data_IF_594237183131
#
_entry.id   IF_594237183131
#
_cell.length_a   1.000
_cell.length_b   1.000
_cell.length_c   1.000
_cell.angle_alpha   90.00
_cell.angle_beta   90.00
_cell.angle_gamma   90.00
#
_symmetry.space_group_name_H-M   'P 1'
#
loop_
_entity.id
_entity.type
_entity.pdbx_description
1 polymer ?
#
# COMPACT_ATOMS: atom_id res chain seq x y z
N UNK A 1 -14.20 5.49 -4.82
CA UNK A 1 -13.99 4.12 -3.73
C UNK A 1 -12.72 4.49 -2.84
N UNK A 2 -13.32 4.82 -1.11
CA UNK A 2 -13.02 4.89 -0.34
C UNK A 2 -11.27 4.00 0.27
N UNK A 3 -10.94 3.18 -0.70
CA UNK A 3 -9.94 1.75 -0.21
C UNK A 3 -8.96 2.70 0.70
N UNK A 4 -8.07 3.91 -0.49
CA UNK A 4 -7.03 4.30 0.15
C UNK A 4 -7.56 5.52 1.63
N UNK A 5 -8.48 6.04 1.65
CA UNK A 5 -8.72 6.66 2.66
C UNK A 5 -9.18 5.62 3.85
N UNK A 6 -9.79 4.33 3.85
CA UNK A 6 -9.42 3.69 4.86
C UNK A 6 -8.31 3.03 5.57
N UNK A 7 -7.51 2.96 4.05
CA UNK A 7 -5.94 2.62 5.04
C UNK A 7 -5.45 3.46 5.96
N UNK A 8 -5.48 4.49 4.83
CA UNK A 8 -4.59 5.66 5.70
C UNK A 8 -5.41 6.18 6.99
N UNK A 9 -6.56 6.18 6.73
CA UNK A 9 -6.99 6.86 7.84
C UNK A 9 -7.96 5.95 8.71
N UNK A 10 -7.98 5.08 8.57
CA UNK A 10 -8.73 3.83 9.72
C UNK A 10 -7.64 3.16 10.22
N UNK A 11 -6.45 2.21 9.31
CA UNK A 11 -5.47 1.25 9.59
C UNK A 11 -3.84 2.02 10.25
N UNK A 12 -3.62 3.04 9.70
CA UNK A 12 -2.96 3.54 9.93
C UNK A 12 -2.82 4.45 11.01
N UNK A 13 -3.73 5.24 11.48
CA UNK A 13 -3.79 5.85 12.70
C UNK A 13 -4.13 4.84 14.24
N UNK A 14 -4.84 3.42 13.68
CA UNK A 14 -4.96 2.71 14.71
C UNK A 14 -3.40 1.90 14.80
N UNK A 15 -2.98 1.71 14.02
CA UNK A 15 -1.64 1.37 14.26
C UNK A 15 -0.50 2.19 14.66
N UNK A 16 -1.04 3.37 14.83
CA UNK A 16 0.17 4.30 15.42
C UNK A 16 -0.52 4.85 16.94
N UNK A 17 -1.49 5.01 16.83
CA UNK A 17 -2.53 5.05 17.73
C UNK A 17 -2.20 4.37 19.34
N UNK A 18 -2.46 2.74 18.99
CA UNK A 18 -2.41 1.71 20.09
C UNK A 18 -1.81 0.98 19.94
N UNK A 19 -0.82 0.86 19.33
CA UNK A 19 0.54 -0.07 19.59
C UNK A 19 1.81 0.91 19.77
N UNK A 20 1.32 2.27 20.34
CA UNK A 20 1.93 3.07 20.94
C UNK A 20 1.82 2.89 22.72
N UNK A 21 2.16 0.94 22.75
CA UNK A 21 2.57 1.21 24.42
C UNK A 21 3.88 1.76 24.65
N UNK A 22 4.34 1.19 26.02
CA UNK A 22 5.68 1.89 27.26
C UNK A 22 6.63 1.76 25.92
N UNK A 23 6.74 0.62 25.11
CA UNK A 23 7.91 0.45 23.96
C UNK A 23 8.00 1.38 22.59
N UNK A 24 7.63 2.93 23.13
CA UNK A 24 7.74 3.78 21.80
C UNK A 24 6.75 2.51 20.00
N UNK A 25 7.03 3.50 19.07
CA UNK A 25 6.45 2.92 18.04
C UNK A 25 6.88 2.02 17.12
N UNK A 26 6.57 0.72 17.42
CA UNK A 26 7.24 -0.23 16.55
C UNK A 26 7.24 -0.60 15.14
N UNK A 27 6.12 0.44 14.45
CA UNK A 27 6.09 0.32 13.08
C UNK A 27 6.69 1.85 12.56
N UNK A 28 6.93 1.11 11.16
CA UNK A 28 7.45 2.23 9.89
C UNK A 28 6.55 2.18 9.05
N UNK A 29 6.07 2.58 8.68
CA UNK A 29 4.56 2.43 7.26
C UNK A 29 5.23 3.61 6.21
N UNK A 30 5.05 3.11 5.15
CA UNK A 30 5.33 3.57 4.00
C UNK A 30 3.89 3.32 2.64
N UNK A 31 4.02 4.09 2.07
CA UNK A 31 2.51 4.00 1.42
C UNK A 31 3.16 4.78 -0.42
N UNK A 32 2.84 3.59 -1.12
CA UNK A 32 3.31 3.98 -2.94
C UNK A 32 2.07 3.58 -3.91
N UNK A 33 2.08 4.16 -4.78
CA UNK A 33 1.64 3.42 -5.84
C UNK A 33 2.47 2.64 -6.67
N UNK A 34 2.60 1.74 -7.65
CA UNK A 34 3.26 0.79 -8.37
C UNK A 34 3.59 1.69 -9.60
N UNK A 35 2.02 2.33 -10.58
CA UNK A 35 1.88 3.16 -11.74
C UNK A 35 3.27 2.24 -12.71
N UNK A 36 3.56 3.25 -13.61
CA UNK A 36 4.15 2.41 -14.98
C UNK A 36 5.52 1.87 -14.01
N UNK A 37 6.35 2.33 -13.72
CA UNK A 37 8.02 1.80 -12.78
C UNK A 37 7.81 1.20 -11.12
N UNK A 38 7.37 0.43 -11.31
CA UNK A 38 6.60 -0.11 -9.68
C UNK A 38 7.91 -0.17 -9.21
N UNK A 39 8.76 -0.82 -9.58
CA UNK A 39 10.49 -1.15 -8.76
C UNK A 39 11.08 0.42 -8.23
N UNK A 40 10.93 1.07 -9.18
CA UNK A 40 11.00 2.62 -8.68
C UNK A 40 10.83 3.57 -8.11
N UNK A 41 9.18 3.46 -8.32
CA UNK A 41 8.01 4.05 -7.33
C UNK A 41 8.68 3.22 -5.82
N UNK A 42 8.84 1.57 -5.70
CA UNK A 42 9.47 1.34 -4.60
C UNK A 42 10.65 1.52 -3.93
N UNK A 43 11.40 1.92 -4.68
CA UNK A 43 12.83 2.54 -4.14
C UNK A 43 12.63 3.90 -3.76
N UNK A 44 12.14 4.74 -4.51
CA UNK A 44 11.15 5.84 -3.89
C UNK A 44 10.61 6.01 -2.52
N UNK A 45 9.80 4.96 -2.47
CA UNK A 45 8.97 4.96 -1.08
C UNK A 45 10.52 4.42 0.05
N UNK A 46 10.94 3.60 -0.09
CA UNK A 46 11.97 2.92 0.68
C UNK A 46 13.13 4.05 0.88
N UNK A 47 13.57 4.95 0.19
CA UNK A 47 14.49 6.05 0.24
C UNK A 47 13.89 7.10 0.80
N UNK A 48 12.63 7.44 1.12
CA UNK A 48 11.51 8.36 1.73
C UNK A 48 11.73 8.34 3.56
N UNK A 49 11.36 9.58 4.03
CA UNK A 49 11.47 9.35 5.20
C UNK A 49 11.51 9.08 6.41
N UNK A 50 12.75 8.53 6.91
CA UNK A 50 13.06 7.89 8.10
C UNK A 50 12.56 6.04 7.83
N UNK A 51 11.85 5.44 7.10
CA UNK A 51 11.02 4.21 7.22
C UNK A 51 12.09 3.42 7.29
N UNK A 52 13.25 3.14 6.82
CA UNK A 52 14.85 2.13 7.16
C UNK A 52 15.57 2.85 8.01
N UNK A 53 15.00 3.71 9.33
CA UNK A 53 16.20 4.44 9.69
C UNK A 53 15.66 4.58 10.94
N UNK A 54 16.82 4.86 11.73
CA UNK A 54 16.14 4.56 13.66
C UNK A 54 16.65 6.45 14.14
N UNK A 55 17.79 6.36 13.76
CA UNK A 55 18.67 7.78 13.96
C UNK A 55 19.33 8.60 13.09
N UNK A 56 19.95 7.73 12.13
CA UNK A 56 20.31 8.77 10.67
C UNK A 56 19.22 9.15 9.30
N UNK A 57 19.07 9.80 8.98
CA UNK A 57 18.80 10.46 7.60
C UNK A 57 18.95 9.58 6.28
N UNK A 58 17.65 9.68 5.37
CA UNK A 58 18.32 8.94 4.05
C UNK A 58 19.47 9.99 3.86
N UNK A 59 19.77 9.03 2.81
CA UNK A 59 20.69 9.45 1.84
C UNK A 59 20.33 9.76 0.40
N UNK A 60 21.18 10.99 -0.36
CA UNK A 60 20.66 11.49 -1.88
C UNK A 60 21.08 9.78 -2.39
N UNK A 61 22.07 9.01 -2.15
CA UNK A 61 22.20 7.94 -2.61
C UNK A 61 21.40 6.65 -2.60
N UNK A 62 20.81 6.96 -1.65
CA UNK A 62 19.89 5.61 -1.19
C UNK A 62 18.79 4.75 -2.07
N UNK A 63 18.50 5.95 -3.39
CA UNK A 63 17.66 5.50 -4.07
C UNK A 63 18.25 4.78 -4.83
N UNK A 64 19.35 5.05 -5.45
CA UNK A 64 20.10 4.55 -6.62
C UNK A 64 20.70 2.92 -6.26
N UNK A 65 21.21 3.07 -4.78
CA UNK A 65 21.84 2.08 -4.06
C UNK A 65 20.46 0.85 -4.13
N UNK A 66 19.34 1.32 -3.41
CA UNK A 66 18.34 -0.15 -4.06
C UNK A 66 18.08 -0.29 -5.27
N UNK A 67 17.89 0.30 -6.17
CA UNK A 67 17.54 0.32 -7.44
C UNK A 67 18.28 -0.79 -7.95
N UNK A 68 20.39 -0.72 -7.54
CA UNK A 68 21.33 -1.23 -7.71
C UNK A 68 21.23 -2.96 -7.07
N UNK A 69 20.98 -2.53 -5.94
CA UNK A 69 20.00 -3.89 -5.06
C UNK A 69 19.27 -5.05 -5.65
N UNK A 70 18.32 -4.11 -6.21
CA UNK A 70 16.76 -5.10 -7.38
C UNK A 70 17.83 -5.37 -8.36
N UNK A 71 18.19 -4.81 -8.85
CA UNK A 71 19.20 -5.46 -10.61
C UNK A 71 19.95 -6.39 -9.95
N UNK A 72 20.70 -6.58 -9.02
CA UNK A 72 21.56 -7.73 -8.82
C UNK A 72 20.99 -9.08 -7.38
N UNK A 73 20.12 -8.70 -6.69
CA UNK A 73 19.25 -9.35 -6.07
C UNK A 73 17.76 -9.97 -6.69
N UNK A 74 17.50 -9.24 -7.52
CA UNK A 74 16.20 -9.69 -8.14
C UNK A 74 14.77 -10.02 -6.81
N UNK A 75 14.29 -10.74 -6.87
CA UNK A 75 13.10 -10.39 -6.22
C UNK A 75 13.59 -11.04 -4.34
N UNK A 76 14.68 -11.09 -4.42
CA UNK A 76 15.13 -10.98 -2.87
C UNK A 76 16.07 -9.32 -2.82
N UNK A 77 15.66 -8.62 -3.56
CA UNK A 77 16.24 -7.06 -2.88
C UNK A 77 15.41 -6.72 -2.00
N UNK A 78 14.04 -6.54 -1.84
CA UNK A 78 13.75 -6.19 -0.26
C UNK A 78 14.06 -6.90 0.43
N UNK A 79 14.35 -8.32 0.62
CA UNK A 79 14.73 -8.58 1.27
C UNK A 79 16.10 -7.87 2.74
N UNK A 80 16.95 -8.18 1.56
CA UNK A 80 18.52 -7.84 1.29
C UNK A 80 18.33 -6.18 1.84
N UNK A 81 17.75 -4.77 1.25
CA UNK A 81 17.94 -3.72 1.61
C UNK A 81 16.83 -3.93 3.31
N UNK A 82 16.38 -5.02 3.85
CA UNK A 82 15.47 -4.50 4.88
C UNK A 82 16.46 -5.32 5.71
N UNK A 83 17.33 -6.06 5.58
CA UNK A 83 18.16 -6.87 6.40
C UNK A 83 19.35 -5.44 6.59
N UNK A 84 19.75 -5.05 5.63
CA UNK A 84 20.86 -3.95 5.90
C UNK A 84 20.67 -2.65 6.87
N UNK A 85 19.37 -2.14 6.79
CA UNK A 85 18.63 -0.93 8.07
C UNK A 85 19.45 -1.11 9.04
N UNK A 86 18.90 0.05 9.31
CA UNK A 86 18.66 0.47 11.05
C UNK A 86 17.75 0.00 11.86
N UNK A 87 16.53 -0.82 11.25
CA UNK A 87 15.88 -0.89 11.70
C UNK A 87 15.34 -2.36 11.58
N UNK A 88 16.50 -3.46 11.42
CA UNK A 88 15.98 -4.77 11.50
C UNK A 88 15.76 -5.59 12.24
N UNK A 89 15.02 -6.02 12.70
CA UNK A 89 15.19 -6.69 14.45
C UNK A 89 14.79 -5.86 15.38
N UNK A 90 14.15 -4.77 14.91
CA UNK A 90 13.69 -3.78 15.89
C UNK A 90 12.14 -2.50 15.37
N UNK A 91 12.14 -2.84 14.57
CA UNK A 91 10.75 -2.38 13.91
C UNK A 91 9.85 -3.30 13.19
N UNK A 92 8.70 -3.16 12.98
CA UNK A 92 7.57 -3.85 11.65
C UNK A 92 7.61 -2.80 10.65
N UNK A 93 7.71 -3.34 9.47
CA UNK A 93 7.51 -2.65 8.31
C UNK A 93 6.25 -2.84 8.01
N UNK A 94 5.25 -1.74 7.58
CA UNK A 94 4.01 -2.00 6.40
C UNK A 94 4.13 -1.06 5.50
N UNK A 95 4.09 -1.96 4.08
CA UNK A 95 4.38 -1.71 3.01
C UNK A 95 2.77 -1.50 2.21
N UNK A 96 2.28 -0.23 2.10
CA UNK A 96 0.87 -0.08 1.60
C UNK A 96 0.91 -0.01 0.01
N UNK A 97 0.86 -0.78 -0.71
CA UNK A 97 0.50 -0.12 -2.50
C UNK A 97 -0.55 -0.20 -2.77
N UNK A 98 -0.87 1.44 -2.76
CA UNK A 98 -1.83 1.88 -3.16
C UNK A 98 -2.10 1.84 -5.10
N UNK A 99 -3.63 1.62 -5.35
CA UNK A 99 -3.73 0.95 -7.00
C UNK A 99 -3.05 -0.08 -7.55
N UNK A 100 -3.08 -1.22 -6.95
CA UNK A 100 -2.01 -2.55 -7.29
C UNK A 100 -2.61 -2.63 -9.21
N UNK A 101 -3.93 -2.04 -9.32
CA UNK A 101 -4.29 -2.60 -10.79
C UNK A 101 -3.42 -1.32 -11.53
N UNK A 102 -2.32 -0.89 -11.38
CA UNK A 102 -2.12 0.02 -12.10
C UNK A 102 -0.90 -0.85 -13.12
N UNK A 103 -0.65 -1.71 -12.12
CA UNK A 103 0.94 -3.09 -12.68
C UNK A 103 -0.33 -3.54 -14.28
N UNK A 104 -1.73 -3.46 -14.32
CA UNK A 104 -2.18 -4.03 -15.21
C UNK A 104 -3.16 -3.39 -16.00
N UNK A 105 -3.12 -1.91 -16.09
CA UNK A 105 -3.97 -0.91 -16.44
C UNK A 105 -2.68 -0.43 -17.55
N UNK A 106 -1.78 -0.16 -17.56
CA UNK A 106 -0.88 -0.16 -19.21
C UNK A 106 -0.61 -0.96 -20.25
N UNK A 107 -0.68 -0.52 -21.60
CA UNK A 107 -0.65 -1.61 -22.30
C UNK A 107 0.86 -1.35 -22.58
N UNK A 108 1.35 -2.56 -22.04
CA UNK A 108 2.98 -2.65 -22.42
C UNK A 108 3.59 -3.48 -24.13
N UNK A 109 3.00 -2.15 -24.91
CA UNK A 109 2.65 -2.89 -26.45
C UNK A 109 4.13 -2.14 -26.93
N UNK A 110 5.21 -1.84 -26.30
CA UNK A 110 6.51 -1.72 -26.56
C UNK A 110 7.79 -2.07 -26.19
N UNK A 111 7.10 -1.95 -24.90
CA UNK A 111 8.94 -2.35 -24.08
C UNK A 111 8.98 -3.64 -23.49
N UNK A 112 9.81 -4.83 -23.64
CA UNK A 112 10.01 -6.17 -22.93
C UNK A 112 10.16 -5.70 -21.68
N UNK A 113 11.10 -5.14 -21.19
CA UNK A 113 11.84 -4.71 -20.02
C UNK A 113 10.73 -4.33 -18.94
N UNK A 114 9.79 -3.23 -19.28
CA UNK A 114 8.67 -3.31 -18.18
C UNK A 114 7.48 -4.24 -18.09
N UNK A 115 7.49 -5.43 -19.23
CA UNK A 115 6.88 -6.48 -18.61
C UNK A 115 7.85 -7.34 -17.34
N UNK A 116 8.71 -7.47 -17.80
CA UNK A 116 10.40 -7.75 -16.75
C UNK A 116 9.73 -7.53 -14.98
N UNK A 117 9.49 -5.99 -15.14
CA UNK A 117 9.63 -5.04 -14.10
C UNK A 117 8.29 -5.44 -13.28
N UNK A 118 7.11 -5.51 -14.04
CA UNK A 118 5.84 -6.19 -13.09
C UNK A 118 5.85 -7.33 -12.53
N UNK A 119 6.30 -8.43 -13.17
CA UNK A 119 6.98 -9.95 -12.89
C UNK A 119 7.60 -9.86 -11.76
N UNK A 120 8.74 -9.08 -12.03
CA UNK A 120 9.73 -9.47 -10.88
C UNK A 120 9.38 -8.43 -9.53
N UNK A 121 8.27 -7.14 -9.85
CA UNK A 121 7.76 -6.91 -8.92
C UNK A 121 6.85 -8.04 -7.83
N UNK A 122 5.80 -8.29 -8.98
CA UNK A 122 5.11 -9.30 -8.12
C UNK A 122 6.13 -10.24 -7.10
N UNK A 123 7.09 -11.16 -7.82
CA UNK A 123 7.79 -11.85 -6.75
C UNK A 123 8.54 -11.66 -5.96
N UNK A 124 9.32 -10.32 -5.59
CA UNK A 124 9.56 -9.40 -4.50
C UNK A 124 8.86 -9.41 -3.36
N UNK A 125 7.66 -8.90 -3.53
CA UNK A 125 6.32 -9.40 -2.64
C UNK A 125 5.88 -10.86 -2.36
N UNK A 126 5.92 -11.80 -2.87
CA UNK A 126 5.91 -12.48 -3.12
C UNK A 126 6.91 -13.82 -2.32
N UNK A 127 8.23 -13.61 -2.51
CA UNK A 127 9.62 -13.66 -1.87
C UNK A 127 9.49 -13.07 -0.39
N UNK A 128 9.41 -12.04 -0.40
CA UNK A 128 8.98 -11.50 1.14
C UNK A 128 8.11 -11.83 2.02
N UNK A 129 7.00 -12.27 1.71
CA UNK A 129 5.44 -13.24 2.28
C UNK A 129 6.35 -13.97 3.00
N UNK A 130 7.05 -14.99 1.91
CA UNK A 130 7.34 -16.20 2.16
C UNK A 130 8.59 -16.30 3.17
N UNK A 131 9.23 -15.30 3.42
CA UNK A 131 10.30 -14.93 4.60
C UNK A 131 9.76 -14.72 5.72
N UNK A 132 9.09 -15.72 6.89
CA UNK A 132 9.06 -15.44 7.77
C UNK A 132 10.23 -14.86 8.83
N UNK A 133 11.75 -14.54 8.40
CA UNK A 133 12.35 -14.16 9.11
C UNK A 133 12.11 -12.47 8.96
N UNK A 134 11.46 -11.88 8.59
CA UNK A 134 11.49 -10.88 8.26
C UNK A 134 10.40 -9.81 8.60
N UNK A 135 9.98 -9.04 9.27
CA UNK A 135 8.63 -8.44 10.18
C UNK A 135 8.42 -7.12 8.97
N UNK A 136 8.23 -7.40 7.73
CA UNK A 136 7.60 -6.73 6.92
C UNK A 136 6.42 -7.16 6.38
N UNK A 137 5.27 -6.08 6.33
CA UNK A 137 3.74 -6.20 6.25
C UNK A 137 3.17 -5.90 4.46
N UNK A 138 2.24 -6.27 3.76
CA UNK A 138 1.75 -5.77 2.92
C UNK A 138 0.20 -5.45 2.80
N UNK A 139 -0.16 -4.22 2.64
CA UNK A 139 -1.34 -3.67 2.32
C UNK A 139 -1.06 -3.47 1.14
N UNK A 140 -2.08 -4.45 0.08
CA UNK A 140 -2.80 -3.93 -0.93
C UNK A 140 -4.23 -3.03 -1.37
N UNK A 141 -4.07 -2.42 -2.00
CA UNK A 141 -5.78 -2.02 -2.26
C UNK A 141 -5.57 -2.27 -3.82
N UNK A 142 -6.87 -2.52 -4.40
CA UNK A 142 -6.60 -2.93 -5.84
C UNK A 142 -8.46 -3.24 -5.98
N UNK A 143 -8.83 -2.78 -7.47
CA UNK A 143 -10.17 -2.80 -7.80
C UNK A 143 -10.63 -3.83 -7.88
N UNK A 144 -12.08 -4.46 -7.86
CA UNK A 144 -11.81 -5.93 -7.99
C UNK A 144 -12.31 -6.46 -8.90
N UNK A 145 -12.71 -5.63 -10.20
CA UNK A 145 -12.78 -6.03 -11.51
C UNK A 145 -10.72 -6.45 -11.98
N UNK A 146 -10.05 -6.08 -11.19
CA UNK A 146 -8.68 -6.48 -11.87
C UNK A 146 -7.77 -7.90 -11.21
N UNK A 147 -9.43 -8.31 -9.75
CA UNK A 147 -8.81 -9.65 -8.92
C UNK A 147 -8.45 -10.77 -10.13
N UNK A 148 -9.36 -10.70 -11.33
CA UNK A 148 -9.21 -12.29 -12.52
C UNK A 148 -7.76 -11.79 -12.88
N UNK A 149 -7.24 -10.87 -13.42
CA UNK A 149 -5.97 -10.58 -13.78
C UNK A 149 -5.27 -10.89 -12.77
N UNK A 150 -5.05 -11.36 -11.32
CA UNK A 150 -3.99 -11.91 -10.40
C UNK A 150 -3.90 -13.36 -10.55
N UNK A 151 -5.13 -14.12 -11.70
CA UNK A 151 -5.33 -15.59 -11.24
C UNK A 151 -3.84 -15.92 -11.93
N UNK A 152 -3.56 -15.26 -12.80
CA UNK A 152 -1.93 -15.65 -14.15
C UNK A 152 -0.75 -15.74 -12.93
N UNK A 153 -0.98 -15.11 -11.90
CA UNK A 153 0.53 -15.15 -11.08
C UNK A 153 0.53 -16.46 -9.79
N UNK A 154 -0.20 -17.16 -10.21
CA UNK A 154 0.16 -18.55 -9.06
C UNK A 154 -0.18 -18.30 -7.83
N UNK A 155 1.00 -19.08 -6.96
CA UNK A 155 1.22 -18.52 -5.63
C UNK A 155 0.70 -17.27 -5.38
N UNK A 156 0.80 -16.08 -5.54
CA UNK A 156 0.90 -15.08 -5.34
C UNK A 156 -1.05 -14.62 -5.10
N UNK A 157 -1.49 -15.43 -5.97
CA UNK A 157 -2.98 -15.18 -5.79
C UNK A 157 -3.24 -15.57 -5.02
N UNK A 158 -3.45 -16.80 -4.14
CA UNK A 158 -3.54 -18.03 -3.79
C UNK A 158 -3.38 -17.39 -2.26
N UNK A 159 -2.41 -16.09 -2.24
CA UNK A 159 -2.20 -15.26 -0.45
C UNK A 159 -2.77 -14.58 -0.38
N UNK A 160 -3.35 -13.65 -1.70
CA UNK A 160 -4.20 -12.86 -1.76
C UNK A 160 -5.91 -13.26 -1.21
N UNK A 161 -5.88 -14.56 -1.90
CA UNK A 161 -7.40 -14.57 -1.76
C UNK A 161 -7.56 -14.91 -0.26
N UNK A 162 -6.28 -15.80 0.59
CA UNK A 162 -6.83 -16.29 1.97
C UNK A 162 -6.63 -15.09 2.80
N UNK A 163 -6.25 -13.85 2.48
CA UNK A 163 -6.22 -12.45 2.97
C UNK A 163 -6.92 -11.39 2.50
N UNK A 164 -8.05 -11.69 2.02
CA UNK A 164 -8.97 -10.49 1.21
C UNK A 164 -10.07 -9.95 1.78
N UNK A 165 -10.05 -8.89 1.90
CA UNK A 165 -11.06 -8.25 2.66
C UNK A 165 -11.89 -7.13 1.64
N UNK A 166 -13.03 -7.50 1.27
CA UNK A 166 -14.40 -6.71 0.14
C UNK A 166 -14.54 -5.65 1.08
N UNK A 167 -14.39 -4.03 0.59
CA UNK A 167 -15.18 -3.14 1.31
C UNK A 167 -16.14 -3.12 0.69
N UNK A 168 -17.28 -2.86 1.53
CA UNK A 168 -18.56 -2.93 0.52
C UNK A 168 -18.89 -1.10 0.27
N UNK A 169 -20.26 -0.88 -0.46
CA UNK A 169 -20.43 0.22 -1.08
C UNK A 169 -20.27 1.33 0.15
N UNK A 170 -20.03 2.14 0.46
CA UNK A 170 -20.26 3.29 0.88
C UNK A 170 -21.92 3.45 0.79
N UNK A 171 -22.91 3.19 2.22
CA UNK A 171 -24.60 3.70 2.22
C UNK A 171 -24.28 4.97 2.77
N UNK A 172 -24.87 5.71 1.98
CA UNK A 172 -24.41 7.08 2.30
C UNK A 172 -25.42 7.34 3.59
N UNK A 173 -26.82 7.06 3.97
CA UNK A 173 -27.75 7.18 4.72
C UNK A 173 -26.87 6.86 6.14
N UNK A 174 -25.70 6.06 6.64
CA UNK A 174 -25.04 5.20 7.67
C UNK A 174 -23.91 6.42 7.83
N UNK A 175 -23.25 7.06 6.87
CA UNK A 175 -21.84 7.74 6.30
C UNK A 175 -22.87 8.91 7.11
N UNK A 176 -23.37 9.18 7.07
CA UNK A 176 -24.08 10.70 7.69
C UNK A 176 -24.80 10.59 9.11
N UNK A 177 -25.46 9.45 9.17
CA UNK A 177 -25.70 9.35 10.30
C UNK A 177 -24.54 8.96 11.49
N UNK A 178 -23.20 8.29 10.86
CA UNK A 178 -22.23 8.32 11.88
C UNK A 178 -21.72 9.58 12.14
N UNK A 179 -21.00 10.37 11.07
CA UNK A 179 -20.49 11.78 11.01
C UNK A 179 -21.60 12.60 11.92
N UNK A 180 -22.58 12.21 11.98
CA UNK A 180 -23.54 13.31 12.94
C UNK A 180 -23.43 13.13 13.96
N UNK A 181 -23.34 12.00 14.70
CA UNK A 181 -23.33 11.36 15.88
C UNK A 181 -21.49 11.51 16.56
N UNK A 182 -20.49 11.12 15.65
CA UNK A 182 -19.29 11.44 16.54
C UNK A 182 -18.95 12.50 16.32
N UNK A 183 -19.28 13.74 15.39
CA UNK A 183 -18.58 15.37 14.99
C UNK A 183 -18.94 16.12 16.03
N UNK A 184 -20.09 15.97 16.40
CA UNK A 184 -21.10 17.00 17.22
C UNK A 184 -21.55 18.35 16.70
N UNK A 185 -21.41 18.01 15.19
CA UNK A 185 -21.44 19.18 14.46
C UNK A 185 -22.99 19.14 13.81
N UNK A 186 -23.52 19.91 14.09
CA UNK A 186 -24.98 20.49 13.33
C UNK A 186 -24.69 20.29 12.04
N UNK A 187 -24.67 19.31 11.03
CA UNK A 187 -24.60 19.72 9.78
C UNK A 187 -26.05 20.18 8.96
N UNK A 188 -26.03 21.48 8.15
CA UNK A 188 -27.42 21.68 7.88
C UNK A 188 -27.86 20.66 7.32
N UNK A 189 -29.15 20.58 7.08
CA UNK A 189 -29.98 19.65 5.97
C UNK A 189 -29.83 20.18 4.73
N UNK A 190 -29.86 21.43 4.20
CA UNK A 190 -29.33 21.90 2.68
C UNK A 190 -28.13 21.36 2.19
N UNK A 191 -27.05 21.21 2.95
CA UNK A 191 -25.89 20.61 2.46
C UNK A 191 -25.70 19.26 2.36
N UNK A 192 -26.59 18.53 3.52
CA UNK A 192 -27.02 16.98 2.89
C UNK A 192 -27.48 16.73 1.77
N UNK A 193 -28.85 17.58 1.51
CA UNK A 193 -29.74 17.87 0.48
C UNK A 193 -28.59 17.54 -0.85
N UNK A 194 -27.64 18.79 -0.72
CA UNK A 194 -26.86 19.35 -1.45
C UNK A 194 -25.66 18.11 -2.43
N UNK A 195 -25.43 17.01 -1.06
CA UNK A 195 -24.14 16.57 -1.02
C UNK A 195 -24.93 15.47 -2.15
N UNK A 196 -25.95 15.10 -1.37
CA UNK A 196 -26.85 13.85 -2.33
C UNK A 196 -27.36 13.83 -3.00
N UNK A 197 -27.36 15.18 -3.52
CA UNK A 197 -27.72 15.42 -5.25
C UNK A 197 -26.26 15.58 -6.09
N UNK A 198 -25.80 16.19 -5.75
CA UNK A 198 -23.99 15.91 -6.43
C UNK A 198 -23.65 14.16 -6.55
N UNK A 199 -24.08 13.45 -5.47
CA UNK A 199 -23.51 11.93 -5.68
C UNK A 199 -24.21 11.33 -6.24
N UNK A 200 -25.51 11.16 -6.35
CA UNK A 200 -26.42 10.72 -7.08
C UNK A 200 -26.24 10.93 -8.45
N UNK A 201 -25.83 11.88 -8.99
CA UNK A 201 -25.53 12.71 -10.64
C UNK A 201 -24.07 12.03 -11.40
N UNK A 202 -23.28 11.08 -10.04
CA UNK A 202 -22.27 10.70 -10.72
C UNK A 202 -22.57 9.27 -10.92
N UNK A 203 -23.18 8.64 -11.67
CA UNK A 203 -23.24 6.89 -11.54
C UNK A 203 -21.53 6.34 -11.72
N UNK A 204 -20.92 5.30 -10.78
CA UNK A 204 -20.34 4.82 -10.20
C UNK A 204 -19.31 4.41 -11.82
N UNK A 205 -17.71 5.23 -11.78
CA UNK A 205 -16.98 5.39 -12.37
C UNK A 205 -16.12 3.84 -12.16
#
# INVERSE_FOLDING_TARGET
>A
SGKTSFVKAGIFNRINNKFQGESGNNWSICSFRPGLSPIENLCTALSSDKLLYLNSKPNSSDYDDYLETFKIKESFGLLDIFKKSEIFGKKNVLIHIDHFEDIFRYPKFYDRDMHLDDELFIEIINKTIKNNSCSIYFIITIQSNFLTKLNSYGTFSELLSLSQFNLPNLDFNSFFYNIKNDLKFSISPNLIDSLENQLSEKPSL
#
